data_IF_082476680951
#
_entry.id   IF_082476680951
#
_cell.length_a   1.000
_cell.length_b   1.000
_cell.length_c   1.000
_cell.angle_alpha   90.00
_cell.angle_beta   90.00
_cell.angle_gamma   90.00
#
_symmetry.space_group_name_H-M   'P 1'
#
loop_
_entity.id
_entity.type
_entity.pdbx_description
1 polymer ?
#
# COMPACT_ATOMS: atom_id res chain seq x y z
N UNK A 1 -4.72 19.17 -3.03
CA UNK A 1 -4.94 18.39 -1.83
C UNK A 1 -5.84 17.32 -1.83
N UNK A 2 -6.69 17.36 -2.25
CA UNK A 2 -7.80 16.51 -2.18
C UNK A 2 -7.22 15.01 -2.64
N UNK A 3 -6.33 14.46 -3.38
CA UNK A 3 -5.86 13.42 -3.76
C UNK A 3 -5.00 13.09 -3.11
N UNK A 4 -3.90 13.47 -2.88
CA UNK A 4 -2.49 13.18 -1.65
C UNK A 4 -3.86 12.95 -0.01
N UNK A 5 -4.85 13.88 0.53
CA UNK A 5 -5.25 13.56 1.55
C UNK A 5 -6.16 12.06 1.61
N UNK A 6 -6.99 11.99 0.48
CA UNK A 6 -7.71 10.72 0.42
C UNK A 6 -6.14 9.53 0.25
N UNK A 7 -5.60 9.70 -0.63
CA UNK A 7 -4.51 8.56 -1.34
C UNK A 7 -3.53 8.32 0.17
N UNK A 8 -3.60 9.20 1.33
CA UNK A 8 -2.80 8.87 2.60
C UNK A 8 -3.78 8.66 3.55
N UNK A 9 -5.20 8.74 3.53
CA UNK A 9 -5.60 7.80 4.32
C UNK A 9 -6.26 6.33 4.24
N UNK A 10 -6.11 5.98 2.76
CA UNK A 10 -6.59 4.87 2.35
C UNK A 10 -5.62 3.59 2.18
N UNK A 11 -3.64 4.51 1.88
CA UNK A 11 -2.80 3.74 1.33
C UNK A 11 -1.58 4.04 2.33
N UNK A 12 -2.18 5.06 3.46
CA UNK A 12 -1.03 5.25 4.41
C UNK A 12 -0.32 4.16 5.18
N UNK A 13 0.74 3.67 6.05
CA UNK A 13 1.94 4.73 5.88
C UNK A 13 2.34 4.61 4.27
N UNK A 14 2.43 5.87 3.50
CA UNK A 14 2.78 5.71 2.70
C UNK A 14 4.00 7.11 1.85
N UNK A 15 4.79 6.93 1.29
CA UNK A 15 5.61 7.49 0.99
C UNK A 15 5.44 8.96 -0.82
N UNK A 16 6.32 9.69 -0.91
CA UNK A 16 5.78 10.75 -2.20
C UNK A 16 6.08 9.56 -3.28
N UNK A 17 7.14 8.51 -3.09
CA UNK A 17 7.39 8.16 -3.87
C UNK A 17 6.06 6.81 -4.41
N UNK A 18 5.64 6.43 -3.54
CA UNK A 18 4.31 5.90 -3.51
C UNK A 18 3.11 6.46 -4.52
N UNK A 19 3.05 7.18 -4.10
CA UNK A 19 1.78 8.57 -5.16
C UNK A 19 2.32 8.97 -6.19
N UNK A 20 3.53 9.54 -6.73
CA UNK A 20 4.21 9.20 -8.08
C UNK A 20 3.67 8.01 -8.59
N UNK A 21 4.39 6.46 -8.28
CA UNK A 21 3.71 5.71 -8.76
C UNK A 21 2.53 5.51 -9.46
N UNK A 22 1.59 5.61 -7.75
CA UNK A 22 0.27 5.25 -8.13
C UNK A 22 -0.41 6.45 -8.84
N UNK A 23 -0.54 7.63 -8.69
CA UNK A 23 -1.09 8.38 -9.37
C UNK A 23 -0.56 9.12 -11.06
N UNK A 24 0.76 8.39 -11.49
CA UNK A 24 1.24 9.41 -12.47
C UNK A 24 1.72 10.53 -12.56
N UNK A 25 1.75 10.81 -11.28
CA UNK A 25 1.95 12.38 -11.41
C UNK A 25 3.57 12.22 -11.05
N UNK A 26 4.06 13.95 -11.43
CA UNK A 26 5.63 14.32 -11.34
C UNK A 26 5.53 14.62 -9.73
N UNK A 27 7.25 14.21 -9.74
CA UNK A 27 7.85 14.51 -8.23
C UNK A 27 7.59 15.67 -7.69
N UNK A 28 6.92 17.03 -8.06
CA UNK A 28 6.64 17.96 -7.80
C UNK A 28 5.08 18.38 -7.14
N UNK A 29 4.31 17.50 -8.23
CA UNK A 29 2.94 17.24 -7.83
C UNK A 29 2.53 16.76 -6.80
N UNK A 30 3.48 15.45 -6.90
CA UNK A 30 3.34 14.90 -5.52
C UNK A 30 3.56 15.47 -4.05
N UNK A 31 4.73 15.96 -4.10
CA UNK A 31 5.27 16.78 -2.89
C UNK A 31 4.06 17.88 -2.67
N UNK A 32 3.76 18.46 -3.46
CA UNK A 32 2.29 19.51 -3.02
C UNK A 32 1.45 19.22 -2.77
N UNK A 33 0.72 17.62 -3.17
CA UNK A 33 0.09 16.93 -3.06
C UNK A 33 -0.25 16.92 -1.38
N UNK A 34 1.05 16.23 -1.06
CA UNK A 34 1.80 15.93 0.36
C UNK A 34 1.44 16.38 1.29
N UNK A 35 2.25 17.81 0.99
CA UNK A 35 2.30 19.30 1.65
C UNK A 35 1.06 19.83 2.14
N UNK A 36 -0.32 19.66 1.13
CA UNK A 36 -1.87 20.13 1.26
C UNK A 36 -2.35 19.05 1.66
N UNK A 37 -1.99 18.09 1.96
CA UNK A 37 -3.47 17.09 2.76
C UNK A 37 -3.19 17.11 4.47
N UNK A 38 -4.92 16.62 4.28
CA UNK A 38 -5.39 17.40 5.77
C UNK A 38 -5.25 15.87 6.34
N UNK A 39 -5.43 16.77 7.52
CA UNK A 39 -5.66 15.47 8.66
C UNK A 39 -4.50 13.59 8.34
N UNK A 40 -2.95 13.97 8.08
CA UNK A 40 -1.96 13.14 7.86
C UNK A 40 -1.21 13.52 9.03
N UNK A 41 -0.58 12.45 9.13
CA UNK A 41 0.85 12.66 10.24
C UNK A 41 1.79 12.04 9.74
N UNK A 42 3.22 12.53 9.99
CA UNK A 42 4.28 11.64 9.04
C UNK A 42 4.66 10.86 9.86
N UNK A 43 5.58 9.41 9.42
CA UNK A 43 5.96 8.53 9.76
C UNK A 43 7.59 8.94 9.74
N UNK A 44 8.59 8.28 9.96
CA UNK A 44 10.19 7.91 9.52
C UNK A 44 10.23 6.50 9.81
N UNK A 45 10.25 5.92 8.52
CA UNK A 45 10.43 4.16 8.69
C UNK A 45 12.04 4.42 8.02
N UNK A 46 12.92 3.85 8.46
CA UNK A 46 14.63 3.49 8.18
C UNK A 46 15.24 4.52 7.43
N UNK A 47 14.98 5.91 8.17
CA UNK A 47 15.11 7.65 7.32
C UNK A 47 14.98 7.20 6.20
N UNK A 48 13.80 6.98 5.82
CA UNK A 48 12.02 7.30 4.88
C UNK A 48 11.44 8.21 5.45
N UNK A 49 10.85 8.91 4.35
CA UNK A 49 9.50 9.91 5.14
C UNK A 49 8.50 9.06 4.13
N UNK A 50 7.03 9.02 5.59
CA UNK A 50 6.12 8.75 5.21
C UNK A 50 4.71 9.38 5.98
N UNK A 51 3.98 8.92 5.42
CA UNK A 51 2.41 9.87 5.68
C UNK A 51 1.27 8.89 6.07
N UNK A 52 0.51 9.05 7.03
CA UNK A 52 -0.49 7.99 6.77
C UNK A 52 -1.96 9.17 7.30
N UNK A 53 -3.01 8.76 7.16
CA UNK A 53 -3.78 9.28 7.93
C UNK A 53 -4.10 9.49 9.83
N UNK A 54 -4.52 10.60 10.25
CA UNK A 54 -4.77 10.91 11.35
C UNK A 54 -5.14 9.53 12.05
N UNK A 55 -6.05 8.90 11.50
CA UNK A 55 -7.19 8.26 12.19
C UNK A 55 -5.99 6.89 12.35
N UNK A 56 -5.31 6.64 11.55
CA UNK A 56 -4.20 5.69 11.84
C UNK A 56 -3.15 5.31 13.19
N UNK A 57 -2.85 6.51 13.51
CA UNK A 57 -1.98 6.76 15.57
C UNK A 57 -3.23 5.59 15.75
N UNK A 58 -4.38 5.75 16.06
CA UNK A 58 -5.32 5.29 16.84
C UNK A 58 -5.24 3.49 16.97
N UNK A 59 -4.46 2.93 15.51
CA UNK A 59 -4.81 1.82 15.60
C UNK A 59 -3.58 0.73 16.40
N UNK A 60 -4.21 0.37 17.30
CA UNK A 60 -3.77 -0.55 18.78
C UNK A 60 -3.12 -2.05 17.99
N UNK A 61 -2.40 -2.68 18.81
CA UNK A 61 -1.68 -3.80 19.04
C UNK A 61 -2.73 -5.13 18.57
N UNK A 62 -3.97 -5.00 19.30
CA UNK A 62 -5.25 -5.45 19.28
C UNK A 62 -5.48 -5.72 18.37
N UNK A 63 -5.77 -4.51 17.38
CA UNK A 63 -7.03 -4.30 15.85
C UNK A 63 -5.52 -4.63 14.91
N UNK A 64 -4.30 -4.43 15.26
CA UNK A 64 -3.64 -5.47 14.13
C UNK A 64 -3.23 -6.57 14.12
N UNK A 65 -3.41 -7.34 15.65
CA UNK A 65 -3.32 -9.03 15.79
C UNK A 65 -4.30 -9.10 15.31
N UNK A 66 -6.08 -8.54 15.37
CA UNK A 66 -6.92 -9.18 14.29
C UNK A 66 -7.14 -9.00 13.04
N UNK A 67 -6.49 -7.69 12.92
CA UNK A 67 -6.51 -7.72 11.18
C UNK A 67 -5.37 -8.78 10.39
N UNK A 68 -4.52 -9.01 10.75
CA UNK A 68 -3.35 -9.95 10.30
C UNK A 68 -3.56 -11.34 10.34
N UNK A 69 -4.92 -11.96 11.62
CA UNK A 69 -5.19 -13.24 11.83
C UNK A 69 -6.37 -13.29 10.65
N UNK A 70 -6.60 -12.39 9.66
CA UNK A 70 -7.71 -12.70 8.82
C UNK A 70 -6.83 -13.08 7.71
N UNK A 71 -7.33 -14.46 6.79
CA UNK A 71 -6.88 -14.60 5.53
C UNK A 71 -7.73 -13.85 4.43
N UNK A 72 -7.67 -13.34 3.41
CA UNK A 72 -7.81 -13.04 2.08
C UNK A 72 -8.08 -13.54 1.29
N UNK A 73 -8.91 -13.72 0.24
CA UNK A 73 -8.18 -14.30 -1.19
C UNK A 73 -8.83 -12.60 -1.77
N UNK A 74 -8.16 -12.19 -2.35
CA UNK A 74 -8.32 -11.31 -3.67
C UNK A 74 -8.58 -11.04 -4.65
N UNK A 75 -9.14 -10.57 -5.14
CA UNK A 75 -9.17 -10.35 -6.79
C UNK A 75 -7.88 -10.04 -7.24
N UNK A 76 -8.13 -10.36 -8.77
CA UNK A 76 -6.36 -10.15 -9.47
C UNK A 76 -6.77 -8.08 -9.68
N UNK A 77 -5.53 -7.64 -9.79
CA UNK A 77 -5.86 -5.76 -9.75
C UNK A 77 -5.94 -5.29 -8.58
N UNK A 78 -5.89 -5.98 -7.70
CA UNK A 78 -6.42 -5.65 -5.83
C UNK A 78 -5.17 -4.64 -5.51
N UNK A 79 -6.02 -3.25 -5.11
CA UNK A 79 -5.27 -2.33 -4.70
C UNK A 79 -3.96 -2.57 -4.23
N UNK A 80 -4.10 -3.46 -2.88
CA UNK A 80 -2.89 -3.84 -1.82
C UNK A 80 -1.61 -3.88 -2.65
N UNK A 81 -1.86 -4.24 -4.23
CA UNK A 81 -0.55 -5.04 -5.20
C UNK A 81 -0.38 -3.81 -6.52
N UNK A 82 -1.48 -2.88 -6.73
CA UNK A 82 -1.19 -1.67 -7.13
C UNK A 82 -1.19 -0.41 -6.85
N UNK A 83 -1.71 0.07 -5.49
CA UNK A 83 -1.37 1.10 -4.81
C UNK A 83 0.14 1.73 -4.73
N UNK A 84 1.05 0.61 -4.60
CA UNK A 84 2.57 0.99 -4.29
C UNK A 84 3.67 0.63 -5.33
N UNK A 85 5.23 1.75 -5.29
CA UNK A 85 5.78 1.36 -6.06
C UNK A 85 6.49 -0.17 -5.72
N UNK A 86 7.20 0.37 -5.01
CA UNK A 86 7.64 -0.75 -4.22
C UNK A 86 6.63 -2.37 -3.44
N UNK A 87 6.79 -3.20 -3.72
CA UNK A 87 5.95 -4.20 -3.15
C UNK A 87 6.26 -5.00 -2.10
N UNK A 88 7.68 -5.11 -2.23
CA UNK A 88 8.51 -6.03 -1.28
C UNK A 88 7.72 -7.04 -0.29
N UNK A 89 7.36 -5.41 1.15
CA UNK A 89 6.85 -6.21 1.71
C UNK A 89 5.54 -7.32 2.23
N UNK A 90 4.70 -7.28 0.56
CA UNK A 90 3.30 -7.70 0.72
C UNK A 90 3.54 -8.85 0.07
N UNK A 91 4.83 -8.69 -1.44
CA UNK A 91 4.70 -9.43 -2.28
C UNK A 91 6.07 -10.18 -2.10
N UNK A 92 5.99 -11.27 -1.73
CA UNK A 92 7.32 -12.41 -1.95
C UNK A 92 7.87 -12.55 -3.16
N UNK A 93 9.10 -12.03 -3.55
CA UNK A 93 9.89 -12.36 -5.20
C UNK A 93 9.60 -13.60 -5.46
N UNK A 94 9.77 -14.92 -4.27
CA UNK A 94 9.14 -16.16 -5.56
C UNK A 94 7.94 -16.36 -6.09
N UNK A 95 6.67 -15.52 -5.10
CA UNK A 95 5.42 -15.35 -5.71
C UNK A 95 5.50 -14.78 -6.67
N UNK A 96 5.63 -13.64 -6.81
CA UNK A 96 5.64 -12.40 -7.98
C UNK A 96 5.45 -13.33 -9.48
N UNK A 97 6.11 -13.92 -10.18
CA UNK A 97 5.89 -14.43 -11.40
C UNK A 97 4.94 -14.94 -11.47
N UNK A 98 3.83 -15.34 -10.66
CA UNK A 98 2.75 -16.19 -10.44
C UNK A 98 1.88 -15.11 -10.06
N UNK A 99 1.75 -14.41 -9.28
CA UNK A 99 0.81 -13.51 -8.93
C UNK A 99 0.63 -12.07 -9.95
N UNK A 100 2.01 -11.40 -9.88
CA UNK A 100 1.78 -9.95 -10.15
C UNK A 100 3.20 -9.93 -11.67
N UNK A 101 3.25 -10.24 -12.40
CA UNK A 101 4.10 -11.20 -13.68
C UNK A 101 4.75 -9.27 -13.88
N UNK A 102 6.13 -9.03 -14.19
CA UNK A 102 6.74 -8.16 -14.98
C UNK A 102 6.45 -7.38 -15.91
N UNK A 103 5.05 -7.80 -16.95
CA UNK A 103 4.44 -6.79 -17.84
C UNK A 103 3.28 -6.44 -17.17
N UNK A 104 2.73 -7.05 -15.86
CA UNK A 104 1.33 -6.05 -15.21
C UNK A 104 0.94 -7.19 -15.24
N UNK A 105 0.36 -8.11 -15.67
CA UNK A 105 -0.63 -9.09 -15.50
C UNK A 105 -0.63 -9.66 -13.99
N UNK A 106 -2.18 -9.19 -13.37
CA UNK A 106 -2.22 -9.52 -12.07
C UNK A 106 -3.28 -10.95 -11.56
N UNK A 107 -3.09 -11.65 -11.09
CA UNK A 107 -3.94 -12.91 -10.78
C UNK A 107 -4.45 -12.90 -9.55
N UNK A 108 -5.82 -13.14 -9.41
CA UNK A 108 -6.39 -13.49 -7.86
C UNK A 108 -5.30 -14.57 -7.03
N UNK A 109 -5.23 -13.89 -5.72
CA UNK A 109 -4.45 -14.25 -5.01
C UNK A 109 -4.59 -14.29 -3.13
N UNK A 110 -3.92 -14.88 -2.84
CA UNK A 110 -4.55 -15.30 -1.62
C UNK A 110 -3.25 -14.40 -0.31
N UNK A 111 -3.68 -13.54 0.62
CA UNK A 111 -3.04 -13.16 1.99
C UNK A 111 -3.72 -13.34 3.13
N UNK A 112 -2.50 -13.52 3.56
CA UNK A 112 -2.38 -14.09 5.01
C UNK A 112 -0.98 -13.76 6.08
N UNK A 113 -1.66 -12.86 7.18
CA UNK A 113 -0.54 -12.46 8.20
C UNK A 113 0.18 -10.93 7.25
N UNK A 114 -0.80 -10.46 6.13
CA UNK A 114 -0.12 -9.38 6.11
C UNK A 114 0.18 -9.42 4.40
N UNK A 115 0.72 -10.15 4.46
CA UNK A 115 1.56 -11.05 3.17
C UNK A 115 0.96 -11.92 1.83
N UNK A 116 1.32 -12.23 0.76
CA UNK A 116 0.51 -12.93 -0.14
C UNK A 116 1.42 -14.04 0.09
N UNK A 117 0.38 -14.95 0.07
CA UNK A 117 1.04 -16.68 0.01
C UNK A 117 0.99 -17.63 -1.12
N UNK A 118 0.14 -16.98 -1.82
CA UNK A 118 0.26 -17.91 -3.30
C UNK A 118 -0.68 -17.12 -4.39
N UNK A 119 -1.19 -17.69 -5.43
CA UNK A 119 -2.17 -17.44 -5.92
C UNK A 119 -3.41 -18.05 -6.11
N UNK A 120 -4.61 -17.59 -6.12
CA UNK A 120 -5.71 -18.13 -5.86
C UNK A 120 -6.31 -18.53 -6.85
N UNK A 121 -6.14 -20.20 -6.65
CA UNK A 121 -6.61 -20.95 -7.95
C UNK A 121 -7.99 -21.01 -8.71
N UNK A 122 -8.66 -20.96 -9.27
CA UNK A 122 -9.97 -20.91 -10.08
C UNK A 122 -10.88 -22.23 -9.37
#
# INVERSE_FOLDING_TARGET
AELGTRYLHSHGPASVKDLVWWAGLTVAQARKAVALARDVVPLVVDGEQYWMGQWQEGVGKQELDAALAATHELPAFDEILLGYGDKSLVLPEELRPEVLTKNGLSWPFIMSDGVVTGRAEP
#
